data_IF_655372090336
#
_entry.id   IF_655372090336
#
_cell.length_a   1.000
_cell.length_b   1.000
_cell.length_c   1.000
_cell.angle_alpha   90.00
_cell.angle_beta   90.00
_cell.angle_gamma   90.00
#
_symmetry.space_group_name_H-M   'P 1'
#
loop_
_entity.id
_entity.type
_entity.pdbx_description
1 polymer ?
#
# COMPACT_ATOMS: atom_id res chain seq x y z
N UNK A 1 -10.14 4.01 27.57
CA UNK A 1 -8.82 4.87 27.34
C UNK A 1 -7.44 4.07 28.32
N UNK A 2 -6.86 3.11 28.01
CA UNK A 2 -5.68 2.81 28.42
C UNK A 2 -4.50 3.10 27.91
N UNK A 3 -3.54 4.45 28.12
CA UNK A 3 -2.60 4.86 27.96
C UNK A 3 -1.49 4.00 28.58
N UNK A 4 -0.77 3.87 27.72
CA UNK A 4 0.31 2.19 27.26
C UNK A 4 1.45 3.50 28.14
N UNK A 5 2.14 3.60 29.21
CA UNK A 5 3.22 4.34 29.27
C UNK A 5 4.37 3.26 29.19
N UNK A 6 5.22 3.76 28.54
CA UNK A 6 7.09 2.77 28.09
C UNK A 6 7.76 3.63 28.24
N UNK A 7 8.50 3.10 29.36
CA UNK A 7 10.01 3.39 29.87
C UNK A 7 11.10 2.91 28.78
N UNK A 8 11.82 3.99 28.17
CA UNK A 8 13.18 4.17 27.45
C UNK A 8 14.35 3.74 28.52
N UNK A 9 15.31 2.53 27.74
CA UNK A 9 16.40 2.94 28.61
C UNK A 9 17.97 3.24 27.11
N UNK A 10 18.04 4.49 27.79
CA UNK A 10 19.18 5.03 27.33
C UNK A 10 20.75 4.15 27.92
N UNK A 11 21.01 3.82 26.96
CA UNK A 11 22.68 3.36 26.97
C UNK A 11 23.39 4.67 25.71
N UNK A 12 24.12 5.47 27.15
CA UNK A 12 25.07 6.17 26.78
C UNK A 12 26.38 5.18 26.47
N UNK A 13 26.70 6.06 24.91
CA UNK A 13 28.57 5.69 25.13
C UNK A 13 29.09 7.12 24.32
N UNK A 14 30.19 7.87 25.01
CA UNK A 14 31.03 8.89 24.75
C UNK A 14 32.45 8.26 23.89
N UNK A 15 32.39 8.81 22.96
CA UNK A 15 33.95 9.15 22.40
C UNK A 15 33.85 9.35 21.02
N UNK A 16 34.69 10.86 20.76
CA UNK A 16 35.46 11.14 19.73
C UNK A 16 35.53 11.65 18.76
N UNK A 17 35.59 13.37 18.76
CA UNK A 17 35.89 14.18 17.42
C UNK A 17 36.63 13.60 16.72
N UNK A 18 35.69 13.57 15.11
CA UNK A 18 35.73 13.61 13.82
C UNK A 18 34.87 14.69 13.10
N UNK A 19 34.98 15.93 12.71
CA UNK A 19 34.06 16.19 11.86
C UNK A 19 33.79 16.24 10.23
N UNK A 20 33.23 14.68 10.09
CA UNK A 20 32.51 13.84 9.09
C UNK A 20 31.28 14.44 9.00
N UNK A 21 30.31 15.06 8.36
CA UNK A 21 29.15 15.63 7.89
C UNK A 21 28.53 14.13 8.31
N UNK A 22 28.15 13.33 9.36
CA UNK A 22 27.10 12.42 9.96
C UNK A 22 25.64 12.94 9.74
N UNK A 23 25.22 12.40 8.73
CA UNK A 23 23.99 12.04 9.06
C UNK A 23 23.45 11.70 9.95
N UNK A 24 22.41 12.70 10.70
CA UNK A 24 22.15 12.65 11.64
C UNK A 24 21.25 11.57 12.06
N UNK A 25 21.78 10.63 12.84
CA UNK A 25 21.19 9.10 13.19
C UNK A 25 19.84 9.60 13.85
N UNK A 26 18.52 9.24 13.25
CA UNK A 26 17.50 9.68 13.76
C UNK A 26 17.37 8.55 14.72
N UNK A 27 17.11 8.53 15.84
CA UNK A 27 16.57 8.19 16.96
C UNK A 27 14.86 7.44 16.53
N UNK A 28 14.94 5.98 16.82
CA UNK A 28 13.71 5.14 16.19
C UNK A 28 12.82 4.62 17.93
N UNK A 29 11.97 4.06 17.43
CA UNK A 29 11.03 3.09 18.53
C UNK A 29 10.67 2.42 17.90
N UNK A 30 10.10 1.07 18.26
CA UNK A 30 9.74 0.37 17.68
C UNK A 30 8.25 -0.71 18.74
N UNK A 31 7.69 -0.11 17.92
CA UNK A 31 6.60 -0.84 18.82
C UNK A 31 5.69 -2.32 18.04
N UNK A 32 6.08 -3.65 19.01
CA UNK A 32 5.57 -4.79 18.22
C UNK A 32 3.64 -4.68 18.76
N UNK A 33 3.05 -5.11 17.92
CA UNK A 33 1.68 -5.59 18.30
C UNK A 33 1.38 -6.98 17.63
N UNK A 34 0.19 -8.08 18.30
CA UNK A 34 0.01 -9.16 18.15
C UNK A 34 -0.91 -8.70 16.37
N UNK A 35 0.08 -10.02 15.58
CA UNK A 35 -0.76 -9.79 14.21
C UNK A 35 -2.50 -10.14 14.33
N UNK A 36 -2.84 -11.37 15.44
CA UNK A 36 -3.91 -11.73 15.49
C UNK A 36 -5.56 -9.99 15.79
N UNK A 37 -4.99 -8.81 16.11
CA UNK A 37 -5.76 -8.29 16.55
C UNK A 37 -5.57 -7.26 15.45
N UNK A 38 -5.16 -7.23 14.22
CA UNK A 38 -5.23 -6.09 13.34
C UNK A 38 -5.03 -7.05 11.95
N UNK A 39 -6.27 -6.68 11.23
CA UNK A 39 -6.51 -6.90 9.47
C UNK A 39 -6.66 -5.76 8.43
N UNK A 40 -6.80 -5.00 9.10
CA UNK A 40 -6.50 -3.43 8.19
C UNK A 40 -5.55 -2.58 8.77
N UNK A 41 -4.99 -1.84 7.84
CA UNK A 41 -4.16 -0.69 8.27
C UNK A 41 -4.55 0.68 8.04
N UNK A 42 -5.09 1.50 8.57
CA UNK A 42 -5.69 3.03 7.53
C UNK A 42 -4.67 3.91 8.53
N UNK A 43 -3.86 4.63 7.34
CA UNK A 43 -3.41 5.41 7.57
C UNK A 43 -3.27 6.91 7.11
N UNK A 44 -3.45 8.01 7.99
CA UNK A 44 -3.92 9.57 7.15
C UNK A 44 -1.95 10.28 7.62
N UNK A 45 -1.38 9.32 7.57
CA UNK A 45 0.20 9.64 7.81
C UNK A 45 0.99 9.22 6.62
N UNK A 46 2.35 9.94 6.82
CA UNK A 46 3.57 8.88 5.58
C UNK A 46 3.61 8.13 6.16
N UNK A 47 4.09 6.77 5.62
CA UNK A 47 3.77 5.62 6.07
C UNK A 47 4.40 4.77 5.10
N UNK A 48 5.32 4.22 5.31
CA UNK A 48 5.73 2.92 4.73
C UNK A 48 5.38 1.34 5.40
N UNK A 49 4.88 0.35 4.38
CA UNK A 49 4.19 -0.78 5.18
C UNK A 49 5.17 -1.97 3.98
N UNK A 50 5.98 -2.88 4.83
CA UNK A 50 6.18 -4.20 4.12
C UNK A 50 5.50 -5.45 4.42
N UNK A 51 4.80 -5.29 3.63
CA UNK A 51 4.31 -6.95 3.57
C UNK A 51 5.21 -8.38 3.33
N UNK A 52 5.20 -9.20 4.13
CA UNK A 52 6.74 -9.93 4.41
C UNK A 52 5.72 -10.96 4.34
N UNK A 53 6.61 -12.31 3.22
CA UNK A 53 6.28 -13.65 3.41
C UNK A 53 6.86 -14.47 4.84
N UNK A 54 7.62 -13.83 6.13
CA UNK A 54 7.88 -14.59 7.09
C UNK A 54 6.79 -14.72 7.93
N UNK A 55 6.46 -15.80 8.18
CA UNK A 55 5.08 -16.65 9.66
C UNK A 55 5.70 -16.01 10.62
N UNK A 56 4.99 -14.50 10.92
CA UNK A 56 5.16 -14.08 12.23
C UNK A 56 4.33 -13.98 12.79
N UNK A 57 3.66 -13.94 14.33
CA UNK A 57 2.74 -13.77 15.10
C UNK A 57 3.01 -12.16 15.34
N UNK A 58 3.84 -10.96 15.40
CA UNK A 58 3.67 -10.31 15.57
C UNK A 58 4.09 -8.66 14.33
N UNK A 59 3.41 -7.95 14.40
CA UNK A 59 3.46 -6.69 13.18
C UNK A 59 4.50 -5.65 14.50
N UNK A 60 5.36 -5.25 13.64
CA UNK A 60 6.22 -4.40 13.96
C UNK A 60 6.05 -2.82 13.42
N UNK A 61 5.95 -1.63 14.35
CA UNK A 61 6.18 0.05 13.73
C UNK A 61 6.73 0.43 14.58
N UNK A 62 8.25 0.91 13.43
CA UNK A 62 9.23 2.06 13.71
C UNK A 62 9.12 2.89 13.34
N UNK A 63 9.24 4.30 14.52
CA UNK A 63 8.53 5.76 13.92
C UNK A 63 10.09 6.26 14.98
N UNK A 64 10.47 7.25 14.64
CA UNK A 64 10.61 8.63 14.72
C UNK A 64 10.16 8.75 16.34
N UNK A 65 11.01 8.64 16.97
CA UNK A 65 11.28 9.15 18.62
C UNK A 65 10.52 10.50 18.93
N UNK A 66 11.03 11.50 17.72
CA UNK A 66 10.60 12.80 18.00
C UNK A 66 9.09 13.17 17.53
N UNK A 67 8.59 11.80 16.66
CA UNK A 67 7.37 11.88 16.27
C UNK A 67 6.27 11.14 16.83
N UNK A 68 6.87 10.53 17.98
CA UNK A 68 5.79 9.80 19.25
C UNK A 68 4.65 10.63 19.45
N UNK A 69 4.88 11.67 20.31
CA UNK A 69 4.07 12.57 21.02
C UNK A 69 2.82 13.58 20.32
N UNK A 70 2.94 13.54 18.52
CA UNK A 70 2.38 13.63 18.21
C UNK A 70 1.39 12.89 16.44
N UNK A 71 1.32 11.75 17.11
CA UNK A 71 1.27 10.35 15.99
C UNK A 71 0.09 9.41 17.22
N UNK A 72 -1.40 9.25 16.71
CA UNK A 72 -2.16 8.38 17.36
C UNK A 72 -2.33 7.15 17.00
N UNK A 73 -1.92 5.71 17.71
CA UNK A 73 -2.08 4.59 17.27
C UNK A 73 -3.66 4.13 17.97
N UNK A 74 -4.43 3.58 17.26
CA UNK A 74 -5.96 3.25 17.92
C UNK A 74 -6.15 1.86 17.00
N UNK A 75 -6.26 1.08 18.07
CA UNK A 75 -6.57 -0.27 17.85
C UNK A 75 -8.03 -0.34 18.11
N UNK A 76 -8.59 -0.89 17.13
CA UNK A 76 -10.45 -1.07 17.29
C UNK A 76 -9.82 -3.05 17.22
N UNK A 77 -10.27 -3.45 18.16
CA UNK A 77 -9.87 -4.80 18.63
C UNK A 77 -11.48 -5.67 17.83
N UNK A 78 -12.22 -4.99 17.77
CA UNK A 78 -13.75 -5.56 17.10
C UNK A 78 -13.80 -5.83 15.26
N UNK A 79 -12.82 -4.57 14.99
CA UNK A 79 -13.10 -4.52 13.07
C UNK A 79 -11.45 -5.11 13.20
N UNK A 80 -10.71 -5.27 14.02
CA UNK A 80 -9.55 -5.48 13.76
C UNK A 80 -8.96 -4.65 12.95
N UNK A 81 -8.95 -3.05 13.19
CA UNK A 81 -8.02 -2.39 12.39
C UNK A 81 -7.06 -1.51 13.33
N UNK A 82 -6.07 -1.15 13.12
CA UNK A 82 -5.10 -0.22 13.29
C UNK A 82 -4.73 0.95 12.35
N UNK A 83 -5.57 2.17 13.22
CA UNK A 83 -5.23 3.59 12.92
C UNK A 83 -4.42 4.13 12.89
N UNK A 84 -3.78 4.97 12.03
CA UNK A 84 -2.58 6.44 12.66
C UNK A 84 -2.98 7.34 12.17
N UNK A 85 -3.01 8.14 12.92
CA UNK A 85 -3.60 9.17 12.67
C UNK A 85 -2.75 10.58 13.46
N UNK A 86 -2.70 12.03 12.88
CA UNK A 86 -2.33 12.89 14.00
C UNK A 86 -3.25 13.23 14.82
N UNK A 87 -2.38 13.13 16.19
CA UNK A 87 -2.80 13.44 17.72
C UNK A 87 -4.20 14.78 17.63
N UNK A 88 -4.67 15.17 18.08
CA UNK A 88 -6.06 16.27 18.02
C UNK A 88 -5.44 17.78 18.06
N UNK A 89 -4.45 17.71 18.28
CA UNK A 89 -3.39 18.82 18.80
C UNK A 89 -3.33 20.07 17.70
N UNK A 90 -3.78 20.75 17.01
CA UNK A 90 -3.40 21.75 15.59
C UNK A 90 -1.44 21.94 15.59
N UNK A 91 -1.16 22.13 16.70
CA UNK A 91 0.14 22.19 17.06
C UNK A 91 1.28 21.14 16.68
N UNK A 92 0.50 19.82 16.80
CA UNK A 92 0.80 18.74 16.46
C UNK A 92 1.30 18.54 15.08
N UNK A 93 0.07 18.78 14.16
CA UNK A 93 0.59 18.86 13.02
C UNK A 93 1.55 19.85 12.15
N UNK A 94 1.65 20.60 12.39
CA UNK A 94 2.96 21.58 11.93
C UNK A 94 4.31 20.79 12.09
N UNK A 95 4.64 20.27 13.36
CA UNK A 95 5.58 19.72 14.32
C UNK A 95 6.05 18.58 13.53
N UNK A 96 4.83 17.19 13.23
CA UNK A 96 4.96 16.66 12.32
C UNK A 96 5.40 16.75 10.94
N UNK A 97 4.86 17.52 10.30
CA UNK A 97 5.18 17.88 8.87
C UNK A 97 6.73 17.96 8.47
N UNK A 98 7.10 18.74 9.88
CA UNK A 98 8.99 19.22 9.85
C UNK A 98 9.62 17.87 10.15
N UNK A 99 9.01 17.21 10.98
CA UNK A 99 9.58 15.78 11.08
C UNK A 99 9.78 15.26 10.04
N UNK A 100 8.65 14.93 9.25
CA UNK A 100 8.71 14.30 7.84
C UNK A 100 9.10 14.90 6.85
N UNK A 101 9.48 16.09 6.46
CA UNK A 101 10.12 16.69 5.39
C UNK A 101 11.52 16.56 5.82
N UNK A 102 12.42 15.84 7.33
CA UNK A 102 13.44 15.08 7.43
C UNK A 102 13.18 13.63 7.22
N UNK A 103 12.33 13.43 6.16
CA UNK A 103 12.34 11.71 5.54
C UNK A 103 12.55 10.56 6.32
N UNK A 104 12.09 10.71 7.38
CA UNK A 104 11.55 9.26 8.45
C UNK A 104 10.32 8.95 8.22
N UNK A 105 9.35 8.39 7.16
CA UNK A 105 7.87 8.17 7.85
C UNK A 105 7.63 6.76 8.79
N UNK A 106 6.65 6.76 8.85
CA UNK A 106 6.50 5.58 9.90
C UNK A 106 6.98 4.27 8.77
N UNK A 107 7.11 3.40 9.86
CA UNK A 107 7.74 2.09 8.72
C UNK A 107 6.74 0.73 9.43
N UNK A 108 5.86 0.40 8.74
CA UNK A 108 5.39 -0.81 9.14
C UNK A 108 5.49 -2.07 8.78
N UNK A 109 5.85 -2.92 9.05
CA UNK A 109 6.64 -4.59 8.61
C UNK A 109 5.15 -5.41 9.59
N UNK A 110 4.80 -6.35 7.97
CA UNK A 110 3.50 -6.81 8.72
C UNK A 110 3.71 -8.21 7.66
N UNK A 111 3.31 -9.51 8.44
CA UNK A 111 2.84 -10.78 7.61
C UNK A 111 1.72 -10.61 6.81
N UNK A 112 1.89 -11.37 5.54
CA UNK A 112 0.96 -11.64 5.04
C UNK A 112 -0.17 -12.21 4.93
N UNK A 113 0.32 -13.17 5.84
CA UNK A 113 -1.00 -13.86 6.22
C UNK A 113 -2.00 -13.48 7.11
N UNK A 114 -1.90 -11.66 7.44
CA UNK A 114 -2.24 -11.10 8.54
C UNK A 114 -3.62 -9.88 7.91
N UNK A 115 -3.01 -9.74 6.68
CA UNK A 115 -3.64 -8.10 6.02
C UNK A 115 -4.52 -8.48 5.32
N UNK A 116 -5.76 -7.74 5.21
CA UNK A 116 -6.53 -7.86 4.59
C UNK A 116 -7.12 -6.93 3.33
N UNK A 117 -6.27 -5.64 4.52
CA UNK A 117 -7.15 -4.17 3.85
C UNK A 117 -5.88 -3.04 4.06
N UNK A 118 -5.72 -2.37 3.64
CA UNK A 118 -5.22 -1.33 3.70
C UNK A 118 -5.28 -0.02 2.79
N UNK A 119 -5.58 1.45 3.91
CA UNK A 119 -6.58 2.28 3.27
C UNK A 119 -5.05 3.65 3.57
N UNK A 120 -5.22 4.20 2.47
CA UNK A 120 -4.25 5.56 2.20
C UNK A 120 -5.07 6.71 2.33
N UNK A 121 -4.93 7.72 2.70
CA UNK A 121 -5.84 9.16 2.88
C UNK A 121 -4.29 10.08 3.13
N UNK A 122 -2.88 9.87 2.95
CA UNK A 122 -1.68 10.81 3.14
C UNK A 122 -1.10 10.00 1.70
N UNK A 123 0.66 10.23 2.31
CA UNK A 123 1.69 9.53 1.58
C UNK A 123 1.59 8.39 1.54
N UNK A 124 1.55 7.35 1.29
CA UNK A 124 2.22 5.80 1.58
C UNK A 124 2.96 5.09 0.39
N UNK A 125 3.56 4.61 0.65
CA UNK A 125 4.75 2.72 -0.25
C UNK A 125 4.15 1.80 0.46
N UNK A 126 3.82 0.40 -0.80
CA UNK A 126 3.59 -0.64 0.35
C UNK A 126 4.72 -1.47 -0.52
N UNK A 127 5.13 -2.29 -0.24
CA UNK A 127 6.41 -2.90 -0.61
C UNK A 127 5.76 -4.69 -0.19
N UNK A 128 5.98 -5.61 -1.25
CA UNK A 128 5.14 -6.94 -1.02
C UNK A 128 6.62 -7.59 -1.24
N UNK A 129 7.37 -8.32 -0.36
CA UNK A 129 8.19 -9.50 -0.38
C UNK A 129 7.77 -10.88 -0.94
N UNK A 130 7.28 -11.12 -1.91
CA UNK A 130 6.66 -12.25 -3.05
C UNK A 130 5.43 -12.55 -2.07
N UNK A 131 4.21 -12.00 -1.41
CA UNK A 131 3.64 -12.72 -0.21
C UNK A 131 2.05 -12.72 -0.73
N UNK A 132 1.69 -13.69 0.05
CA UNK A 132 0.70 -14.19 0.04
C UNK A 132 -0.30 -13.76 0.95
N UNK A 133 -1.75 -12.90 0.61
CA UNK A 133 -2.22 -12.03 1.60
C UNK A 133 -3.61 -12.76 1.75
N UNK A 134 -3.47 -13.82 1.67
CA UNK A 134 -4.76 -15.20 1.97
C UNK A 134 -5.65 -14.95 0.94
N UNK A 135 -7.34 -15.22 1.54
CA UNK A 135 -8.11 -14.81 0.25
C UNK A 135 -8.48 -14.02 -0.44
N UNK A 136 -8.44 -12.98 0.23
CA UNK A 136 -8.73 -11.46 -0.52
C UNK A 136 -7.63 -10.09 0.30
N UNK A 137 -7.24 -9.52 -1.14
CA UNK A 137 -7.07 -8.11 -0.73
C UNK A 137 -7.52 -6.80 -1.20
N UNK A 138 -7.42 -6.00 -0.71
CA UNK A 138 -7.99 -4.78 -0.93
C UNK A 138 -6.72 -3.51 -0.50
N UNK A 139 -6.79 -2.35 -1.49
CA UNK A 139 -6.36 -1.23 -1.06
C UNK A 139 -7.10 0.01 -1.49
N UNK A 140 -7.54 0.49 -0.47
CA UNK A 140 -8.45 2.04 -1.19
C UNK A 140 -7.23 3.45 -0.65
N UNK A 141 -7.10 3.66 -1.97
CA UNK A 141 -6.17 5.17 -1.88
C UNK A 141 -7.04 6.46 -2.07
N UNK A 142 -6.90 7.81 -1.37
CA UNK A 142 -7.22 9.28 -1.56
C UNK A 142 -6.44 9.83 -1.77
N UNK A 143 -5.06 9.51 -1.23
CA UNK A 143 -3.56 10.54 -1.08
C UNK A 143 -3.13 10.10 -1.87
N UNK A 144 -1.94 9.90 -1.83
CA UNK A 144 -0.66 9.46 -3.33
C UNK A 144 0.20 7.73 -2.75
N UNK A 145 0.31 6.83 -3.26
CA UNK A 145 0.49 5.79 -2.98
C UNK A 145 1.25 5.03 -4.12
N UNK A 146 2.02 4.17 -3.51
CA UNK A 146 3.18 3.54 -4.32
C UNK A 146 3.25 2.25 -3.98
N UNK A 147 2.75 1.49 -4.48
CA UNK A 147 3.37 -0.34 -4.61
C UNK A 147 3.60 -0.57 -5.08
N UNK A 148 4.88 -1.96 -5.15
CA UNK A 148 6.20 -2.66 -5.69
C UNK A 148 5.66 -3.63 -4.59
N UNK A 149 6.69 -4.71 -5.76
CA UNK A 149 7.66 -6.16 -4.94
C UNK A 149 7.54 -7.28 -6.49
N UNK A 150 8.20 -8.03 -5.72
CA UNK A 150 8.00 -9.23 -6.68
C UNK A 150 6.83 -9.95 -6.84
N UNK A 151 5.95 -10.24 -5.92
CA UNK A 151 4.97 -10.43 -5.97
C UNK A 151 3.91 -10.73 -5.22
N UNK A 152 2.22 -10.30 -5.34
CA UNK A 152 1.27 -10.06 -4.27
C UNK A 152 -0.04 -10.69 -5.02
N UNK A 153 0.13 -12.53 -4.08
CA UNK A 153 -0.78 -13.29 -4.00
C UNK A 153 -1.57 -13.06 -3.31
N UNK A 154 -3.38 -13.42 -3.72
CA UNK A 154 -4.87 -13.16 -3.12
C UNK A 154 -5.31 -14.66 -3.75
N UNK A 155 -6.06 -15.64 -2.63
CA UNK A 155 -6.63 -16.82 -3.78
C UNK A 155 -7.48 -16.29 -4.69
N UNK A 156 -8.68 -15.40 -3.43
CA UNK A 156 -9.72 -15.03 -4.40
C UNK A 156 -9.84 -13.48 -5.01
N UNK A 157 -9.50 -12.27 -4.45
CA UNK A 157 -9.56 -11.46 -5.09
C UNK A 157 -7.91 -10.39 -4.95
N UNK A 158 -7.72 -9.63 -5.44
CA UNK A 158 -6.71 -8.59 -5.53
C UNK A 158 -7.45 -7.10 -6.11
N UNK A 159 -7.72 -6.36 -5.25
CA UNK A 159 -8.64 -4.61 -5.19
C UNK A 159 -8.24 -3.78 -4.87
N UNK A 160 -7.68 -3.00 -6.19
CA UNK A 160 -7.18 -1.63 -6.11
C UNK A 160 -8.35 -0.27 -6.47
N UNK A 161 -8.45 0.25 -5.41
CA UNK A 161 -9.64 0.94 -5.61
C UNK A 161 -8.94 2.55 -5.06
N UNK A 162 -8.78 3.35 -6.36
CA UNK A 162 -7.96 4.38 -6.31
C UNK A 162 -8.82 6.02 -7.11
N UNK A 163 -9.27 7.14 -5.83
CA UNK A 163 -9.13 8.27 -6.05
C UNK A 163 -8.07 9.30 -6.23
N UNK A 164 -6.78 9.37 -5.16
CA UNK A 164 -5.94 10.06 -5.61
C UNK A 164 -4.96 9.67 -6.65
N UNK A 165 -4.03 9.88 -5.97
CA UNK A 165 -2.80 9.16 -7.35
C UNK A 165 -2.06 7.27 -6.59
N UNK A 166 -2.30 6.74 -7.73
CA UNK A 166 -2.24 5.11 -7.38
C UNK A 166 -1.15 4.70 -8.23
N UNK A 167 0.56 4.56 -7.89
CA UNK A 167 1.06 3.70 -8.82
C UNK A 167 1.37 2.12 -8.41
N UNK A 168 0.85 1.45 -9.03
CA UNK A 168 1.51 -0.12 -8.39
C UNK A 168 2.20 -0.59 -9.63
N UNK A 169 3.27 -1.11 -9.40
CA UNK A 169 4.69 -1.55 -10.03
C UNK A 169 4.90 -3.08 -8.92
N UNK A 170 3.85 -3.82 -9.09
CA UNK A 170 4.35 -5.48 -8.85
C UNK A 170 4.38 -6.16 -10.13
N UNK A 171 5.25 -6.99 -9.85
CA UNK A 171 5.77 -7.92 -10.78
C UNK A 171 5.22 -8.75 -11.23
N UNK A 172 4.13 -9.11 -10.16
CA UNK A 172 2.91 -10.58 -10.36
C UNK A 172 2.23 -10.71 -9.57
N UNK A 173 1.09 -10.41 -10.30
CA UNK A 173 -0.50 -10.55 -9.97
C UNK A 173 -1.07 -12.12 -9.53
N UNK A 174 -0.51 -12.58 -8.75
CA UNK A 174 -1.91 -13.79 -8.57
C UNK A 174 -3.40 -13.60 -8.04
N UNK A 175 -4.39 -14.26 -8.88
CA UNK A 175 -5.64 -13.93 -7.98
C UNK A 175 -6.71 -14.44 -9.16
N UNK A 176 -7.83 -14.91 -8.27
CA UNK A 176 -9.06 -15.46 -9.59
C UNK A 176 -9.53 -14.09 -9.94
N UNK A 177 -9.40 -13.03 -9.14
CA UNK A 177 -10.08 -12.02 -9.35
C UNK A 177 -9.14 -10.74 -9.27
N UNK A 178 -9.02 -9.85 -10.58
CA UNK A 178 -8.04 -8.77 -9.97
C UNK A 178 -9.36 -7.51 -10.29
N UNK A 179 -9.37 -6.69 -9.58
CA UNK A 179 -10.42 -5.88 -9.55
C UNK A 179 -9.54 -3.91 -9.55
N UNK A 180 -9.47 -3.32 -10.90
CA UNK A 180 -8.85 -1.92 -10.75
C UNK A 180 -9.94 -0.46 -10.85
N UNK A 181 -10.32 -0.14 -10.24
CA UNK A 181 -11.34 0.67 -9.82
C UNK A 181 -10.50 2.58 -9.87
N UNK A 182 -10.55 3.33 -11.07
CA UNK A 182 -10.01 4.52 -10.70
C UNK A 182 -10.48 5.67 -10.98
N UNK A 183 -10.77 6.43 -10.50
CA UNK A 183 -11.50 7.97 -10.34
C UNK A 183 -10.22 9.21 -10.51
N UNK A 184 -9.04 8.96 -9.93
CA UNK A 184 -8.37 9.60 -10.10
C UNK A 184 -6.98 9.55 -10.97
N UNK A 185 -5.51 9.34 -10.47
CA UNK A 185 -4.71 8.66 -11.42
C UNK A 185 -4.11 7.56 -11.19
N UNK A 186 -3.81 6.86 -12.26
CA UNK A 186 -3.69 5.51 -11.20
C UNK A 186 -2.71 5.05 -13.00
N UNK A 187 -1.38 4.43 -12.22
CA UNK A 187 -0.86 3.10 -13.41
C UNK A 187 -0.26 2.35 -12.17
N UNK A 188 -0.46 1.25 -13.47
CA UNK A 188 -0.30 -0.18 -13.11
C UNK A 188 0.58 -1.00 -14.01
N UNK A 189 1.61 -1.82 -13.75
CA UNK A 189 2.49 -2.08 -14.44
C UNK A 189 2.73 -4.03 -13.75
N UNK A 190 2.92 -4.76 -14.57
CA UNK A 190 3.33 -6.58 -14.57
C UNK A 190 3.01 -7.31 -15.32
N UNK A 191 2.53 -8.67 -14.68
CA UNK A 191 2.65 -9.71 -15.18
C UNK A 191 0.74 -10.03 -14.32
N UNK A 192 0.07 -10.65 -14.81
CA UNK A 192 -1.26 -11.10 -14.16
C UNK A 192 -1.72 -12.45 -14.33
N UNK A 193 -1.87 -12.73 -13.71
CA UNK A 193 -2.26 -14.37 -13.83
C UNK A 193 -3.48 -14.47 -12.92
N UNK A 194 -4.88 -14.67 -13.75
CA UNK A 194 -6.22 -13.97 -13.32
C UNK A 194 -7.36 -14.89 -13.96
N UNK A 195 -8.45 -15.52 -13.48
CA UNK A 195 -9.49 -16.16 -14.16
C UNK A 195 -10.28 -14.84 -14.91
N UNK A 196 -10.41 -13.44 -13.98
CA UNK A 196 -11.06 -12.32 -13.98
C UNK A 196 -10.24 -11.08 -14.04
N UNK A 197 -10.25 -9.85 -15.02
CA UNK A 197 -10.03 -8.76 -14.85
C UNK A 197 -10.67 -8.25 -15.12
N UNK A 198 -10.99 -7.33 -13.82
CA UNK A 198 -12.33 -6.16 -13.98
C UNK A 198 -11.59 -4.77 -13.82
N UNK A 199 -11.51 -4.12 -14.86
CA UNK A 199 -11.00 -2.55 -15.11
C UNK A 199 -12.18 -1.69 -15.40
N UNK A 200 -12.41 -0.25 -14.27
CA UNK A 200 -13.28 0.08 -14.30
C UNK A 200 -12.75 2.21 -13.66
N UNK A 201 -13.03 3.10 -14.91
CA UNK A 201 -12.12 4.45 -14.95
C UNK A 201 -12.78 5.53 -15.70
N UNK A 202 -12.90 6.43 -14.49
CA UNK A 202 -13.37 7.41 -15.02
C UNK A 202 -12.37 8.79 -15.16
N UNK A 203 -11.04 8.20 -14.41
CA UNK A 203 -10.11 8.76 -14.06
C UNK A 203 -9.03 9.03 -15.35
N UNK A 204 -7.41 9.50 -14.94
CA UNK A 204 -6.49 9.59 -15.86
C UNK A 204 -5.70 7.81 -15.70
N UNK A 205 -5.56 7.26 -16.77
CA UNK A 205 -5.12 6.04 -16.55
C UNK A 205 -3.82 5.33 -17.56
N UNK A 206 -2.91 5.05 -16.58
CA UNK A 206 -1.88 4.29 -17.83
C UNK A 206 -1.54 3.05 -16.91
N UNK A 207 -2.13 1.84 -17.66
CA UNK A 207 -2.32 0.95 -17.26
C UNK A 207 -1.46 0.23 -18.32
N UNK A 208 -0.29 -0.89 -18.33
CA UNK A 208 -0.01 -2.00 -19.25
C UNK A 208 0.54 -2.83 -18.40
N UNK A 209 0.20 -4.07 -18.47
CA UNK A 209 -0.09 -5.44 -18.15
C UNK A 209 -0.12 -6.65 -18.90
N UNK A 210 0.94 -7.37 -18.54
CA UNK A 210 1.17 -9.14 -19.44
C UNK A 210 0.15 -9.96 -18.57
N UNK A 211 -1.08 -10.39 -19.00
CA UNK A 211 -2.05 -11.27 -19.07
C UNK A 211 -2.00 -12.73 -19.24
N UNK A 212 -2.55 -13.27 -18.59
CA UNK A 212 -2.69 -14.97 -18.76
C UNK A 212 -4.44 -15.02 -17.50
N UNK A 213 -5.41 -14.81 -18.32
CA UNK A 213 -7.04 -14.76 -18.22
C UNK A 213 -8.04 -15.37 -18.78
N UNK A 214 -9.24 -15.55 -18.72
CA UNK A 214 -10.20 -16.47 -18.89
C UNK A 214 -10.95 -14.84 -19.60
N UNK A 215 -11.34 -13.82 -19.02
CA UNK A 215 -11.86 -12.95 -19.10
C UNK A 215 -11.23 -11.51 -18.50
N UNK A 216 -11.12 -10.58 -19.38
CA UNK A 216 -11.24 -8.94 -19.01
C UNK A 216 -12.41 -8.43 -19.64
N UNK A 217 -12.72 -7.38 -18.54
CA UNK A 217 -14.01 -6.32 -18.54
C UNK A 217 -13.26 -4.94 -18.52
N UNK A 218 -13.71 -4.18 -19.38
CA UNK A 218 -12.84 -3.04 -19.32
C UNK A 218 -13.88 -1.87 -19.86
N UNK A 219 -14.57 -0.82 -18.52
CA UNK A 219 -15.15 0.61 -18.31
C UNK A 219 -14.72 1.87 -18.44
N UNK A 220 -14.56 2.35 -19.42
CA UNK A 220 -13.68 3.54 -19.27
C UNK A 220 -14.76 5.05 -19.77
N UNK A 221 -14.69 5.83 -18.79
CA UNK A 221 -15.23 7.31 -19.31
C UNK A 221 -14.00 8.25 -19.55
N UNK A 222 -12.79 7.65 -18.92
CA UNK A 222 -11.60 8.63 -18.43
C UNK A 222 -10.36 8.52 -19.67
N UNK A 223 -9.72 8.89 -19.44
CA UNK A 223 -8.67 9.31 -20.39
C UNK A 223 -7.24 8.58 -19.82
N UNK A 224 -6.19 8.49 -21.13
CA UNK A 224 -4.93 8.08 -20.57
C UNK A 224 -4.58 6.34 -21.40
N UNK A 225 -4.03 5.33 -21.26
CA UNK A 225 -3.54 4.31 -21.97
C UNK A 225 -3.99 3.24 -21.41
N UNK A 226 -4.52 2.10 -21.98
CA UNK A 226 -4.43 0.83 -21.42
C UNK A 226 -4.45 -0.49 -22.11
N UNK A 227 -3.17 -1.28 -21.53
CA UNK A 227 -2.49 -1.90 -22.63
C UNK A 227 -3.07 -3.16 -22.10
N UNK A 228 -3.20 -4.13 -22.57
CA UNK A 228 -3.35 -5.34 -22.10
C UNK A 228 -2.55 -6.05 -23.34
N UNK A 229 -1.92 -7.18 -23.32
CA UNK A 229 -1.17 -8.18 -23.97
C UNK A 229 -1.03 -9.43 -23.41
N UNK A 230 -0.80 -10.61 -24.06
CA UNK A 230 -0.77 -11.92 -23.64
C UNK A 230 -1.72 -12.75 -24.01
N UNK A 231 -2.45 -13.60 -23.24
CA UNK A 231 -3.66 -14.49 -23.68
C UNK A 231 -5.00 -14.08 -22.52
N UNK A 232 -6.23 -14.05 -23.54
CA UNK A 232 -7.09 -13.91 -22.86
C UNK A 232 -8.32 -14.42 -24.07
N UNK A 233 -9.46 -15.27 -23.16
CA UNK A 233 -10.22 -16.20 -24.22
C UNK A 233 -11.83 -15.14 -24.20
N UNK A 234 -11.92 -14.13 -23.57
CA UNK A 234 -13.11 -13.12 -23.99
C UNK A 234 -12.46 -11.95 -23.30
N UNK A 235 -13.09 -10.90 -24.28
CA UNK A 235 -12.41 -9.11 -24.09
C UNK A 235 -13.52 -8.53 -23.98
N UNK A 236 -14.18 -7.96 -23.03
CA UNK A 236 -15.27 -7.39 -23.76
C UNK A 236 -15.06 -5.51 -23.29
N UNK A 237 -15.19 -4.67 -23.93
CA UNK A 237 -14.61 -3.15 -23.89
C UNK A 237 -15.72 -2.44 -24.16
N UNK A 238 -16.31 -1.30 -22.86
CA UNK A 238 -16.86 -0.54 -23.01
C UNK A 238 -16.05 0.91 -22.71
N UNK A 239 -16.15 1.94 -23.63
CA UNK A 239 -15.31 3.31 -23.45
C UNK A 239 -15.94 4.27 -24.44
N UNK A 240 -15.87 5.66 -23.41
CA UNK A 240 -16.72 6.33 -23.90
C UNK A 240 -15.86 7.60 -23.51
N UNK A 241 -14.80 7.68 -23.48
CA UNK A 241 -13.91 9.05 -23.04
C UNK A 241 -12.59 8.87 -23.95
N UNK A 242 -11.76 9.64 -23.55
CA UNK A 242 -10.27 9.39 -24.22
C UNK A 242 -9.21 8.51 -23.98
N UNK A 243 -9.72 7.37 -23.38
CA UNK A 243 -9.07 6.22 -23.11
C UNK A 243 -8.45 5.45 -24.79
N UNK A 244 -7.03 5.37 -24.64
CA UNK A 244 -6.80 4.41 -25.75
C UNK A 244 -6.38 3.26 -25.31
N UNK A 245 -7.63 2.16 -25.85
CA UNK A 245 -7.96 1.05 -25.43
C UNK A 245 -6.97 0.21 -26.37
N UNK A 246 -5.92 -0.63 -25.90
CA UNK A 246 -5.00 -1.52 -26.92
C UNK A 246 -5.22 -2.87 -26.33
N UNK A 247 -5.81 -4.31 -26.81
CA UNK A 247 -6.27 -5.22 -26.34
C UNK A 247 -5.66 -6.33 -28.26
N UNK A 248 -5.22 -5.54 -28.84
CA UNK A 248 -4.63 -6.18 -30.15
C UNK A 248 -3.29 -7.00 -30.21
N UNK A 249 -2.57 -7.13 -28.69
CA UNK A 249 -1.55 -7.48 -28.83
C UNK A 249 -2.26 -8.87 -27.38
N UNK A 250 -3.59 -9.28 -27.76
CA UNK A 250 -4.07 -10.53 -26.99
C UNK A 250 -4.53 -11.79 -28.23
N UNK A 251 -3.80 -12.85 -27.51
CA UNK A 251 -4.12 -14.15 -28.22
C UNK A 251 -5.58 -14.91 -27.48
N UNK A 252 -6.23 -15.46 -28.14
CA UNK A 252 -7.04 -16.02 -27.67
C UNK A 252 -6.10 -18.00 -27.45
N UNK A 253 -6.16 -18.31 -26.42
CA UNK A 253 -5.72 -20.00 -26.43
C UNK A 253 -6.97 -20.67 -26.83
#
# INVERSE_FOLDING_TARGET
>A
MKRILFFAAALLALAGSNTTLLAQEIEQENLTLNQRDIKEIHSSLPTLITVTAEDSDTITITIPTEAIPYVDFDIDHLSKVLSIKHSESYSSRKQLESIYNNKTPIHIRVPSSSITDIMNTSDMSITFENSTVGKWFQVINTGTMFIHGEALNAKDKIELYNTGTLTSKVKNYNTSILCLTNTGFLFTSGTTTAKHIDQNSTGIENTNLEVACEKITIASTGSGVIRYHGTADDVEVTSTGKAHIRTSELNAE
#
